data_IF_281217514195
#
_entry.id   IF_281217514195
#
_cell.length_a   1.000
_cell.length_b   1.000
_cell.length_c   1.000
_cell.angle_alpha   90.00
_cell.angle_beta   90.00
_cell.angle_gamma   90.00
#
_symmetry.space_group_name_H-M   'P 1'
#
loop_
_entity.id
_entity.type
_entity.pdbx_description
1 polymer ?
#
# COMPACT_ATOMS: atom_id res chain seq x y z
N UNK A 1 17.58 -6.64 9.32
CA UNK A 1 17.64 -6.54 11.47
C UNK A 1 17.07 -8.20 11.65
N UNK A 2 17.94 -8.35 12.82
CA UNK A 2 17.93 -9.62 13.26
C UNK A 2 16.57 -9.18 14.51
N UNK A 3 14.97 -9.32 14.31
CA UNK A 3 14.47 -9.50 15.61
C UNK A 3 14.49 -10.43 16.54
N UNK A 4 14.79 -10.26 17.43
CA UNK A 4 15.14 -11.47 19.12
C UNK A 4 14.13 -12.18 19.38
N UNK A 5 13.41 -12.85 18.76
CA UNK A 5 12.09 -13.93 18.98
C UNK A 5 12.61 -14.60 20.11
N UNK A 6 11.88 -14.71 21.54
CA UNK A 6 12.03 -15.44 22.59
C UNK A 6 10.67 -16.44 22.62
N UNK A 7 11.39 -17.88 22.15
CA UNK A 7 10.23 -19.13 21.84
C UNK A 7 9.55 -18.87 23.18
N UNK A 8 9.35 -18.12 24.33
CA UNK A 8 8.19 -18.47 25.11
C UNK A 8 6.90 -17.30 24.85
N UNK A 9 7.58 -16.52 23.93
CA UNK A 9 6.44 -15.45 23.44
C UNK A 9 5.34 -16.01 22.60
N UNK A 10 4.16 -16.66 23.17
CA UNK A 10 2.79 -16.88 21.91
C UNK A 10 2.34 -15.98 21.43
N UNK A 11 2.17 -14.86 21.53
CA UNK A 11 1.63 -13.55 21.01
C UNK A 11 2.86 -12.75 20.52
N UNK A 12 2.44 -11.92 19.20
CA UNK A 12 3.26 -10.91 18.40
C UNK A 12 2.58 -9.86 19.03
N UNK A 13 3.04 -8.96 19.63
CA UNK A 13 2.28 -7.86 19.80
C UNK A 13 2.53 -7.01 19.03
N UNK A 14 2.31 -6.79 17.96
CA UNK A 14 1.82 -5.36 16.85
C UNK A 14 1.29 -4.69 16.70
N UNK A 15 2.11 -3.25 16.93
CA UNK A 15 2.30 -1.70 16.61
C UNK A 15 1.73 -1.59 15.62
N UNK A 16 0.24 -1.19 15.42
CA UNK A 16 -0.34 -0.81 14.85
C UNK A 16 -0.91 0.69 14.64
N UNK A 17 -0.57 0.87 15.98
CA UNK A 17 -0.95 2.23 15.94
C UNK A 17 -0.29 3.74 14.84
N UNK A 18 -0.13 2.99 14.05
CA UNK A 18 -0.51 4.09 12.57
C UNK A 18 -0.83 4.83 11.89
N UNK A 19 -1.40 6.20 13.06
CA UNK A 19 -2.44 7.35 12.40
C UNK A 19 -1.73 8.17 11.47
N UNK A 20 -1.97 8.41 10.15
CA UNK A 20 -1.88 9.13 9.03
C UNK A 20 -2.63 10.31 9.68
N UNK A 21 -1.78 11.65 9.67
CA UNK A 21 -2.40 12.56 10.30
C UNK A 21 -3.80 12.99 9.18
N UNK A 22 -5.05 14.58 9.47
CA UNK A 22 -6.23 14.34 8.93
C UNK A 22 -5.62 15.16 7.51
N UNK A 23 -4.56 16.16 7.77
CA UNK A 23 -4.06 17.21 6.57
C UNK A 23 -3.41 16.36 5.58
N UNK A 24 -2.68 15.31 5.80
CA UNK A 24 -1.90 14.31 5.16
C UNK A 24 -2.48 13.85 3.06
N UNK A 25 -1.44 14.35 3.06
CA UNK A 25 -2.13 13.99 0.65
C UNK A 25 -2.63 12.70 0.37
N UNK A 26 -2.32 11.59 1.49
CA UNK A 26 -2.59 10.12 1.06
C UNK A 26 -3.70 10.00 1.26
N UNK A 27 -4.39 10.68 2.65
CA UNK A 27 -5.59 10.75 2.69
C UNK A 27 -6.71 11.24 1.35
N UNK A 28 -6.23 12.52 0.82
CA UNK A 28 -6.96 12.98 -0.14
C UNK A 28 -7.28 11.92 -1.22
N UNK A 29 -5.67 11.08 -1.35
CA UNK A 29 -5.44 10.26 -2.94
C UNK A 29 -6.45 9.55 -2.28
N UNK A 30 -6.55 8.40 -1.20
CA UNK A 30 -7.28 7.24 -0.81
C UNK A 30 -8.25 7.92 -1.12
N UNK A 31 -8.92 8.78 -0.45
CA UNK A 31 -10.53 9.10 -0.72
C UNK A 31 -10.89 9.45 -2.26
N UNK A 32 -9.57 9.90 -3.19
CA UNK A 32 -9.87 10.37 -4.55
C UNK A 32 -10.17 8.38 -4.90
N UNK A 33 -9.18 7.79 -5.01
CA UNK A 33 -9.28 6.61 -5.68
C UNK A 33 -10.29 5.77 -4.58
N UNK A 34 -10.78 5.84 -3.99
CA UNK A 34 -11.97 4.86 -3.25
C UNK A 34 -13.08 5.20 -3.94
N UNK A 35 -13.13 6.44 -4.15
CA UNK A 35 -14.30 7.15 -5.19
C UNK A 35 -14.72 6.41 -6.21
N UNK A 36 -13.62 5.84 -7.04
CA UNK A 36 -13.86 5.16 -8.23
C UNK A 36 -14.70 3.47 -8.29
N UNK A 37 -15.68 3.58 -8.95
CA UNK A 37 -16.26 2.72 -8.95
C UNK A 37 -15.75 1.14 -9.30
N UNK A 38 -15.91 0.08 -8.62
CA UNK A 38 -14.71 -0.78 -8.47
C UNK A 38 -14.56 -1.72 -9.87
N UNK A 39 -15.86 -1.86 -10.61
CA UNK A 39 -15.93 -2.28 -11.98
C UNK A 39 -15.29 -1.60 -12.94
N UNK A 40 -14.52 -0.36 -12.91
CA UNK A 40 -13.08 -0.14 -13.56
C UNK A 40 -11.93 -0.04 -13.39
N UNK A 41 -11.46 -0.93 -11.72
CA UNK A 41 -10.32 -1.48 -11.46
C UNK A 41 -10.59 -2.69 -11.00
N UNK A 42 -11.08 -3.45 -11.18
CA UNK A 42 -10.99 -5.31 -11.38
C UNK A 42 -11.11 -5.51 -12.43
N UNK A 43 -9.90 -6.29 -12.58
CA UNK A 43 -9.95 -6.64 -13.64
C UNK A 43 -10.02 -8.34 -13.46
N UNK A 44 -9.74 -9.39 -14.41
CA UNK A 44 -9.84 -11.03 -14.00
C UNK A 44 -8.09 -11.22 -13.61
N UNK A 45 -8.06 -11.79 -12.29
CA UNK A 45 -6.85 -12.28 -11.90
C UNK A 45 -6.42 -13.23 -12.67
N UNK A 46 -5.22 -13.80 -12.85
CA UNK A 46 -5.10 -15.01 -13.82
C UNK A 46 -5.93 -16.15 -12.95
N UNK A 47 -5.58 -17.47 -13.28
CA UNK A 47 -6.19 -18.18 -12.16
C UNK A 47 -4.84 -19.13 -11.84
N UNK A 48 -3.59 -18.88 -12.29
CA UNK A 48 -2.63 -19.33 -11.80
C UNK A 48 -1.45 -18.17 -11.60
N UNK A 49 -0.10 -18.13 -10.98
CA UNK A 49 0.95 -17.53 -10.88
C UNK A 49 0.69 -17.25 -9.04
N UNK A 50 1.35 -15.45 -9.33
CA UNK A 50 1.36 -15.09 -8.15
C UNK A 50 -0.01 -14.34 -7.91
N UNK A 51 -0.65 -13.81 -7.03
CA UNK A 51 -1.89 -12.91 -7.08
C UNK A 51 -1.24 -11.82 -7.38
N UNK A 52 -1.90 -11.47 -8.14
CA UNK A 52 -1.71 -9.87 -8.30
C UNK A 52 -2.17 -8.92 -7.45
N UNK A 53 -1.87 -7.53 -6.99
CA UNK A 53 -1.86 -6.46 -6.42
C UNK A 53 -3.19 -5.93 -6.92
N UNK A 54 -3.59 -5.54 -5.54
CA UNK A 54 -4.76 -4.80 -5.60
C UNK A 54 -5.31 -3.50 -6.61
N UNK A 55 -5.54 -3.34 -7.53
CA UNK A 55 -5.44 -2.33 -8.83
C UNK A 55 -5.56 -0.50 -8.19
N UNK A 56 -6.68 -0.82 -7.03
CA UNK A 56 -6.89 0.17 -6.21
C UNK A 56 -5.15 0.78 -5.24
N UNK A 57 -5.13 -0.32 -4.76
CA UNK A 57 -3.52 0.06 -4.03
C UNK A 57 -2.96 0.71 -4.77
N UNK A 58 -2.24 -0.15 -6.22
CA UNK A 58 -0.96 0.54 -7.26
C UNK A 58 -1.50 2.00 -6.85
N UNK A 59 -2.65 1.63 -7.46
CA UNK A 59 -3.17 3.76 -8.01
C UNK A 59 -2.68 4.77 -6.91
N UNK A 60 -2.79 4.34 -5.90
CA UNK A 60 -3.01 5.24 -4.61
C UNK A 60 -0.91 5.32 -4.57
N UNK A 61 -0.70 4.55 -4.14
CA UNK A 61 0.72 4.28 -5.02
C UNK A 61 1.73 5.05 -5.87
N UNK A 62 0.89 4.54 -7.03
CA UNK A 62 1.38 5.65 -8.32
C UNK A 62 0.75 7.27 -8.00
N UNK A 63 0.39 7.55 -7.33
CA UNK A 63 -0.87 9.35 -7.00
C UNK A 63 0.29 9.45 -6.40
N UNK A 64 0.57 9.10 -5.55
CA UNK A 64 1.50 9.55 -3.84
C UNK A 64 2.70 9.70 -4.14
N UNK A 65 3.40 8.67 -4.97
CA UNK A 65 4.82 9.18 -6.05
C UNK A 65 5.02 10.34 -6.66
N UNK A 66 3.83 9.94 -7.75
CA UNK A 66 3.62 11.35 -9.01
C UNK A 66 3.64 12.00 -7.91
N UNK A 67 2.44 12.62 -7.15
CA UNK A 67 2.78 14.18 -6.16
C UNK A 67 4.33 14.62 -5.52
N UNK A 68 4.67 13.75 -5.57
CA UNK A 68 6.21 13.64 -5.14
C UNK A 68 7.78 13.68 -5.93
N UNK A 69 7.19 14.07 -7.54
CA UNK A 69 8.10 13.83 -8.25
C UNK A 69 8.87 12.84 -8.60
N UNK A 70 8.13 11.66 -8.10
CA UNK A 70 8.81 10.15 -8.03
C UNK A 70 8.51 9.24 -8.92
N UNK A 71 9.36 9.32 -10.30
CA UNK A 71 8.29 8.50 -11.60
C UNK A 71 9.04 6.79 -11.57
N UNK A 72 9.81 6.94 -11.53
CA UNK A 72 10.87 5.67 -11.51
C UNK A 72 10.32 4.53 -10.83
N UNK A 73 9.58 3.43 -11.31
CA UNK A 73 8.81 2.57 -10.72
C UNK A 73 9.54 1.70 -9.71
N UNK A 74 10.99 1.35 -9.53
CA UNK A 74 11.89 1.48 -8.95
C UNK A 74 12.06 2.31 -7.72
N UNK A 75 11.97 3.52 -8.38
CA UNK A 75 12.26 4.61 -6.88
C UNK A 75 10.97 4.22 -6.00
N UNK A 76 9.84 3.96 -6.41
CA UNK A 76 8.54 4.00 -6.12
C UNK A 76 8.32 3.34 -5.09
N UNK A 77 8.57 1.80 -5.51
CA UNK A 77 8.75 0.91 -4.63
C UNK A 77 9.87 0.79 -3.84
N UNK A 78 11.23 1.60 -3.64
CA UNK A 78 11.37 2.01 -2.52
C UNK A 78 11.46 3.29 -1.64
N UNK A 79 9.91 3.68 -1.97
CA UNK A 79 9.55 4.35 -1.08
C UNK A 79 8.34 3.95 -0.01
N UNK A 80 8.47 2.47 -0.44
CA UNK A 80 7.18 1.58 0.42
C UNK A 80 8.13 1.46 1.70
N UNK A 81 9.82 1.23 1.28
CA UNK A 81 10.05 0.02 2.23
C UNK A 81 11.16 1.21 3.22
#
# INVERSE_FOLDING_TARGET
MYQNYTTMETALTLQLDFTIPEDHEARLISRFVDSIPAEFLLEETSSTGRPAFHPAMLLKMCLFAYSRSTFSGRTIERMND
#
